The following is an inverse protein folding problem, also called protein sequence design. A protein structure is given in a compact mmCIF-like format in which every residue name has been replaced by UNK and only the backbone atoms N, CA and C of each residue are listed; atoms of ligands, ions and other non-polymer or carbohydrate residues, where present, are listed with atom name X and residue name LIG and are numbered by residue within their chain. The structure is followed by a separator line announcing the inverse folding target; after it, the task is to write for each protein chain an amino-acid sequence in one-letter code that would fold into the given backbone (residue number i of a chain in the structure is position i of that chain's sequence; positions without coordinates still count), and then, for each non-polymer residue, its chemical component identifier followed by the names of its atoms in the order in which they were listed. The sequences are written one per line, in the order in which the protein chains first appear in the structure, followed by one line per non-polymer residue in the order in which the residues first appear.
data_IF_664691990781
#
_entry.id   IF_664691990781
#
_cell.length_a   1.000
_cell.length_b   1.000
_cell.length_c   1.000
_cell.angle_alpha   90.00
_cell.angle_beta   90.00
_cell.angle_gamma   90.00
#
_symmetry.space_group_name_H-M   'P 1'
#
loop_
_entity.id
_entity.type
_entity.pdbx_description
1 polymer ?
#
# COMPACT_ATOMS: atom_id res chain seq x y z
N UNK A 1 11.90 23.76 14.36
CA UNK A 1 11.74 22.62 13.64
C UNK A 1 10.26 22.09 13.94
N UNK A 2 9.69 22.17 12.92
CA UNK A 2 8.56 21.27 12.56
C UNK A 2 8.63 19.42 12.48
N UNK A 3 7.72 18.97 13.49
CA UNK A 3 7.57 17.29 13.52
C UNK A 3 7.51 17.04 12.21
N UNK A 4 7.71 15.59 11.53
CA UNK A 4 6.78 15.48 10.92
C UNK A 4 5.74 14.94 10.90
N UNK A 5 4.27 14.72 10.45
CA UNK A 5 3.11 14.14 10.47
C UNK A 5 3.30 12.59 9.99
N UNK A 6 2.60 11.87 10.90
CA UNK A 6 1.96 10.91 10.18
C UNK A 6 1.27 11.30 8.72
N UNK A 7 1.53 9.93 7.95
CA UNK A 7 1.20 10.26 6.42
C UNK A 7 0.87 8.60 6.51
N UNK A 8 -0.87 8.60 5.60
CA UNK A 8 -1.41 7.40 5.14
C UNK A 8 -1.34 7.20 3.97
N UNK A 9 -1.09 6.80 2.98
CA UNK A 9 -1.17 6.07 1.61
C UNK A 9 -2.29 5.49 1.23
N UNK A 10 -3.40 5.61 0.81
CA UNK A 10 -4.42 4.77 0.77
C UNK A 10 -4.67 4.36 -1.23
N UNK A 11 -4.11 3.36 -1.56
CA UNK A 11 -4.19 2.93 -2.91
C UNK A 11 -5.51 1.44 -2.91
N UNK A 12 -6.12 2.11 -4.18
CA UNK A 12 -7.48 1.24 -4.25
C UNK A 12 -6.82 0.60 -5.44
N UNK A 13 -7.02 -0.57 -5.79
CA UNK A 13 -6.69 -1.66 -6.54
C UNK A 13 -7.71 -2.55 -7.53
N UNK A 14 -7.77 -3.17 -8.47
CA UNK A 14 -8.96 -3.86 -9.15
C UNK A 14 -7.92 -4.83 -10.08
N UNK A 15 -7.43 -5.67 -10.36
CA UNK A 15 -6.59 -6.59 -11.03
C UNK A 15 -5.12 -5.51 -11.69
N UNK A 16 -4.58 -5.66 -11.03
CA UNK A 16 -3.07 -4.39 -11.06
C UNK A 16 -1.78 -5.59 -10.15
N UNK A 17 -2.04 -6.21 -10.14
CA UNK A 17 -0.80 -7.06 -8.89
C UNK A 17 0.34 -6.58 -9.65
N UNK A 18 1.05 -6.50 -10.93
CA UNK A 18 2.47 -6.00 -10.96
C UNK A 18 2.52 -4.32 -10.95
N UNK A 19 1.52 -3.49 -11.57
CA UNK A 19 2.24 -1.59 -10.81
C UNK A 19 1.66 -1.58 -9.80
N UNK A 20 1.00 -2.72 -9.03
CA UNK A 20 0.94 -2.53 -7.27
C UNK A 20 1.83 -2.80 -6.60
N UNK A 21 2.83 -3.61 -7.12
CA UNK A 21 4.49 -4.54 -6.47
C UNK A 21 5.18 -3.56 -6.97
N UNK A 22 4.99 -2.67 -8.29
CA UNK A 22 6.43 -1.34 -8.38
C UNK A 22 5.96 -0.63 -7.48
N UNK A 23 4.78 0.01 -7.43
CA UNK A 23 4.17 1.19 -6.07
C UNK A 23 4.56 0.69 -4.91
N UNK A 24 4.28 -0.28 -4.31
CA UNK A 24 4.48 -0.75 -3.04
C UNK A 24 6.21 -0.43 -3.00
N UNK A 25 7.11 -1.59 -3.84
CA UNK A 25 8.13 -1.26 -4.05
C UNK A 25 8.82 0.26 -3.60
N UNK A 26 8.74 1.61 -4.41
CA UNK A 26 9.04 2.39 -4.43
C UNK A 26 8.71 3.01 -2.93
N UNK A 27 7.37 3.17 -2.60
CA UNK A 27 7.08 3.05 -1.13
C UNK A 27 7.73 2.72 -0.20
N UNK A 28 8.45 1.43 -0.24
CA UNK A 28 9.28 0.63 0.89
C UNK A 28 10.39 1.82 0.14
N UNK A 29 11.35 2.41 -0.54
CA UNK A 29 12.37 3.68 -1.05
C UNK A 29 12.20 4.86 0.10
N UNK A 30 11.36 4.95 0.58
CA UNK A 30 11.17 6.47 0.98
C UNK A 30 12.09 6.33 2.47
N UNK A 31 12.48 7.42 2.73
CA UNK A 31 13.39 8.05 4.05
C UNK A 31 12.61 8.23 5.31
N UNK A 32 11.14 8.54 5.13
CA UNK A 32 10.26 8.42 5.70
C UNK A 32 10.24 7.13 7.11
N UNK A 33 9.78 8.45 8.11
CA UNK A 33 9.65 7.39 9.58
C UNK A 33 8.60 6.45 9.21
N UNK A 34 9.23 5.00 10.07
CA UNK A 34 8.47 3.90 8.80
C UNK A 34 7.13 4.19 10.28
N UNK A 35 7.29 4.41 11.62
CA UNK A 35 6.08 4.50 12.59
C UNK A 35 5.38 5.64 12.26
N UNK A 36 5.63 6.61 11.16
CA UNK A 36 4.77 7.47 10.64
C UNK A 36 4.22 7.70 9.57
N UNK A 37 4.72 6.35 9.00
CA UNK A 37 3.96 5.98 7.40
C UNK A 37 3.21 4.61 7.43
N UNK A 38 1.86 4.87 6.95
CA UNK A 38 1.02 3.66 6.73
C UNK A 38 0.52 3.58 5.67
N UNK A 39 0.66 2.11 4.97
CA UNK A 39 0.18 1.79 3.68
C UNK A 39 -1.20 1.10 4.20
N UNK A 40 -2.06 1.53 3.01
CA UNK A 40 -3.49 0.92 2.69
C UNK A 40 -3.85 0.53 1.71
N UNK A 41 -3.80 -0.84 1.48
CA UNK A 41 -4.92 -1.13 -0.01
C UNK A 41 -5.99 -1.53 -0.09
N UNK A 42 -6.65 -1.22 -0.96
CA UNK A 42 -8.19 -0.76 -1.04
C UNK A 42 -8.33 -2.18 -2.16
N UNK A 43 -8.90 -2.96 -1.62
CA UNK A 43 -9.37 -4.26 -3.01
C UNK A 43 -10.35 -4.35 -3.72
N UNK A 44 -10.86 -3.78 -4.64
CA UNK A 44 -12.10 -4.05 -5.38
C UNK A 44 -12.56 -4.74 -5.81
N UNK A 45 -12.38 -6.20 -5.34
CA UNK A 45 -12.75 -7.34 -5.71
C UNK A 45 -11.91 -7.95 -6.66
N UNK A 46 -10.49 -7.64 -6.85
CA UNK A 46 -9.59 -8.26 -7.39
C UNK A 46 -10.03 -9.77 -7.96
N UNK A 47 -9.73 -10.50 -9.06
CA UNK A 47 -9.32 -12.29 -9.38
C UNK A 47 -7.99 -12.72 -9.64
N UNK A 48 -7.06 -11.43 -9.90
CA UNK A 48 -5.48 -11.34 -9.77
C UNK A 48 -5.09 -11.76 -8.25
N UNK A 49 -3.72 -11.77 -8.36
CA UNK A 49 -3.03 -11.59 -7.14
C UNK A 49 -2.86 -10.22 -6.36
N UNK A 50 -3.35 -9.47 -7.06
CA UNK A 50 -3.28 -7.75 -6.22
C UNK A 50 -3.36 -7.84 -4.68
N UNK A 51 -4.22 -8.61 -3.86
CA UNK A 51 -4.68 -8.79 -2.84
C UNK A 51 -3.17 -9.40 -2.05
N UNK A 52 -2.89 -10.41 -2.79
CA UNK A 52 -1.51 -11.05 -1.93
C UNK A 52 -0.53 -10.58 -1.97
N UNK A 53 -0.25 -9.74 -3.23
CA UNK A 53 1.06 -8.62 -3.44
C UNK A 53 0.98 -7.35 -2.05
N UNK A 54 -0.31 -7.05 -2.15
CA UNK A 54 -0.37 -6.35 -1.01
C UNK A 54 -0.13 -6.52 0.50
N UNK A 55 -0.36 -7.48 0.96
CA UNK A 55 0.20 -8.62 1.94
C UNK A 55 1.53 -8.94 1.82
N UNK A 56 2.16 -9.37 1.41
CA UNK A 56 3.47 -9.23 1.16
C UNK A 56 4.46 -8.81 1.11
N UNK A 57 3.90 -7.19 1.13
CA UNK A 57 4.57 -5.69 0.92
C UNK A 57 4.16 -5.27 2.55
N UNK A 58 3.51 -6.04 3.40
CA UNK A 58 3.19 -5.54 4.59
C UNK A 58 2.10 -3.80 4.66
N UNK A 59 1.63 -4.24 3.20
CA UNK A 59 0.45 -3.46 3.43
C UNK A 59 -0.73 -3.49 4.28
N UNK A 60 -1.76 -2.43 4.96
CA UNK A 60 -2.81 -3.48 5.58
C UNK A 60 -3.80 -3.23 4.06
N UNK A 61 -4.34 -4.78 4.09
CA UNK A 61 -5.14 -4.57 3.24
C UNK A 61 -7.33 -4.23 3.51
N UNK A 62 -7.61 -3.52 2.92
CA UNK A 62 -9.41 -3.78 3.45
C UNK A 62 -9.89 -3.64 1.94
N UNK A 63 -10.98 -4.63 1.94
CA UNK A 63 -11.79 -5.13 0.81
C UNK A 63 -13.14 -4.55 0.47
N UNK A 64 -13.37 -3.53 -0.22
CA UNK A 64 -14.52 -3.07 -1.22
C UNK A 64 -15.46 -3.67 -1.31
N UNK A 65 -16.47 -4.13 -0.28
CA UNK A 65 -17.45 -5.17 -0.82
C UNK A 65 -18.74 -5.23 -1.68
#
# INVERSE_FOLDING_TARGET
MSALPTVSVVIPVKDRAEELKRCLGSLSCLTYPREKLQIIVVDDGSSDDSAEVARQAGARVVSSG
#
